data_IF_054798235190
#
_entry.id   IF_054798235190
#
_cell.length_a   1.000
_cell.length_b   1.000
_cell.length_c   1.000
_cell.angle_alpha   90.00
_cell.angle_beta   90.00
_cell.angle_gamma   90.00
#
_symmetry.space_group_name_H-M   'P 1'
#
loop_
_entity.id
_entity.type
_entity.pdbx_description
1 polymer ?
#
# COMPACT_ATOMS: atom_id res chain seq x y z
N UNK A 1 -9.44 4.31 -23.67
CA UNK A 1 -10.64 4.82 -22.38
C UNK A 1 -10.75 6.22 -22.87
N UNK A 2 -12.08 7.00 -23.10
CA UNK A 2 -11.55 8.46 -22.99
C UNK A 2 -11.17 9.35 -21.44
N UNK A 3 -11.06 10.74 -21.46
CA UNK A 3 -10.42 11.33 -20.05
C UNK A 3 -11.64 11.34 -19.36
N UNK A 4 -12.66 11.87 -20.00
CA UNK A 4 -13.79 11.53 -18.60
C UNK A 4 -14.14 10.21 -17.96
N UNK A 5 -13.92 9.60 -18.93
CA UNK A 5 -14.45 8.05 -18.33
C UNK A 5 -12.98 7.28 -17.20
N UNK A 6 -11.88 7.76 -17.07
CA UNK A 6 -11.07 7.28 -16.38
C UNK A 6 -10.79 7.97 -15.62
N UNK A 7 -11.39 9.99 -15.13
CA UNK A 7 -11.28 10.29 -14.08
C UNK A 7 -12.87 9.66 -13.15
N UNK A 8 -13.77 9.47 -13.57
CA UNK A 8 -15.03 8.70 -13.29
C UNK A 8 -14.43 7.46 -12.76
N UNK A 9 -14.03 6.68 -12.92
CA UNK A 9 -13.16 5.88 -12.57
C UNK A 9 -12.79 5.60 -11.83
N UNK A 10 -11.64 6.83 -11.75
CA UNK A 10 -10.44 6.70 -10.64
C UNK A 10 -11.48 7.40 -9.20
N UNK A 11 -12.51 8.14 -9.26
CA UNK A 11 -13.18 8.39 -7.92
C UNK A 11 -13.83 7.58 -7.08
N UNK A 12 -14.40 6.42 -8.22
CA UNK A 12 -15.25 5.50 -7.53
C UNK A 12 -14.65 3.89 -7.39
N UNK A 13 -13.65 3.90 -7.86
CA UNK A 13 -12.52 2.55 -6.89
C UNK A 13 -12.67 2.12 -5.42
N UNK A 14 -13.04 1.24 -4.89
CA UNK A 14 -13.39 1.15 -3.62
C UNK A 14 -12.96 -0.78 -3.67
N UNK A 15 -12.57 -1.24 -2.86
CA UNK A 15 -12.14 -2.85 -2.55
C UNK A 15 -12.85 -3.18 -1.28
N UNK A 16 -13.77 -2.58 -1.13
CA UNK A 16 -15.23 -3.06 0.20
C UNK A 16 -16.74 -2.74 0.08
N UNK A 17 -17.30 -3.35 0.38
CA UNK A 17 -18.91 -2.56 0.69
C UNK A 17 -18.89 -2.13 1.95
N UNK A 18 -18.94 -0.74 1.69
CA UNK A 18 -19.00 0.23 2.67
C UNK A 18 -20.52 -0.57 3.71
N UNK A 19 -21.56 -0.18 2.91
CA UNK A 19 -22.58 -1.00 3.99
C UNK A 19 -22.55 -2.05 5.21
N UNK A 20 -22.08 -3.16 4.40
CA UNK A 20 -21.67 -4.16 5.14
C UNK A 20 -20.77 -4.25 5.99
N UNK A 21 -19.75 -3.14 5.97
CA UNK A 21 -18.51 -3.54 6.93
C UNK A 21 -18.38 -1.98 7.96
N UNK A 22 -19.19 -1.34 8.29
CA UNK A 22 -19.99 -0.22 9.00
C UNK A 22 -19.42 -0.84 10.41
N UNK A 23 -19.32 -2.08 10.94
CA UNK A 23 -18.88 -2.43 12.14
C UNK A 23 -17.42 -2.40 12.13
N UNK A 24 -16.26 -2.81 10.95
CA UNK A 24 -14.95 -3.16 11.77
C UNK A 24 -14.42 -1.35 11.59
N UNK A 25 -14.92 -0.66 12.10
CA UNK A 25 -14.16 0.71 12.13
C UNK A 25 -12.93 1.21 12.89
N UNK A 26 -12.45 0.04 14.23
CA UNK A 26 -11.43 -0.17 14.77
C UNK A 26 -10.07 -0.41 13.89
N UNK A 27 -10.04 -0.74 12.89
CA UNK A 27 -9.19 -0.85 12.04
C UNK A 27 -9.14 0.26 10.91
N UNK A 28 -8.48 1.35 11.14
CA UNK A 28 -8.51 2.33 10.29
C UNK A 28 -7.87 2.00 9.04
N UNK A 29 -7.65 0.91 8.12
CA UNK A 29 -7.16 0.16 7.13
C UNK A 29 -8.21 -0.40 6.62
N UNK A 30 -9.35 -1.01 7.46
CA UNK A 30 -10.11 -1.84 6.52
C UNK A 30 -10.60 -1.81 5.02
N UNK A 31 -10.32 -0.30 4.67
CA UNK A 31 -11.10 -0.12 3.67
C UNK A 31 -10.49 -0.50 3.00
N UNK A 32 -9.20 -0.81 2.64
CA UNK A 32 -7.80 -0.95 1.43
C UNK A 32 -7.38 -2.70 2.01
N UNK A 33 -7.45 -2.89 3.19
CA UNK A 33 -7.24 -4.30 3.78
C UNK A 33 -7.39 -5.15 2.57
N UNK A 34 -8.53 -5.79 1.81
CA UNK A 34 -8.61 -6.59 1.09
C UNK A 34 -7.38 -7.15 -0.07
N UNK A 35 -7.36 -5.57 -0.75
CA UNK A 35 -5.88 -5.46 -1.86
C UNK A 35 -4.84 -5.78 -1.14
N UNK A 36 -4.39 -4.85 -0.16
CA UNK A 36 -3.30 -4.92 0.47
C UNK A 36 -2.86 -6.68 1.13
N UNK A 37 -3.76 -7.19 1.82
CA UNK A 37 -3.91 -9.16 1.81
C UNK A 37 -3.48 -9.87 0.61
N UNK A 38 -4.53 -9.00 -0.38
CA UNK A 38 -4.55 -10.25 -1.39
C UNK A 38 -2.82 -10.03 -2.05
N UNK A 39 -2.55 -8.49 -2.48
CA UNK A 39 -1.54 -8.65 -3.06
C UNK A 39 0.13 -9.38 -2.10
N UNK A 40 -0.54 -8.87 -0.69
CA UNK A 40 0.67 -9.53 0.42
C UNK A 40 0.54 -11.02 -0.01
N UNK A 41 -0.50 -11.87 -0.32
CA UNK A 41 -0.65 -12.99 -0.49
C UNK A 41 0.26 -13.45 -1.45
N UNK A 42 0.59 -13.31 -2.52
CA UNK A 42 0.71 -13.59 -4.07
C UNK A 42 2.16 -13.30 -3.43
N UNK A 43 3.02 -12.01 -2.86
CA UNK A 43 4.34 -12.12 -2.49
C UNK A 43 5.07 -13.27 -1.65
N UNK A 44 4.63 -13.62 -0.46
CA UNK A 44 4.45 -14.56 -0.20
C UNK A 44 4.55 -16.26 -0.27
N UNK A 45 4.14 -15.99 -1.82
CA UNK A 45 3.99 -17.77 -2.90
C UNK A 45 5.60 -16.94 -3.45
N UNK A 46 5.86 -16.25 -3.37
CA UNK A 46 6.97 -16.01 -4.05
C UNK A 46 8.10 -16.97 -3.58
N UNK A 47 8.83 -17.32 -4.57
CA UNK A 47 10.39 -18.19 -4.01
C UNK A 47 11.05 -17.08 -3.60
N UNK A 48 12.21 -17.79 -2.11
CA UNK A 48 12.55 -17.02 -1.13
C UNK A 48 14.36 -17.18 -1.27
N UNK A 49 15.18 -16.20 -2.30
CA UNK A 49 16.36 -16.19 -2.43
C UNK A 49 16.99 -16.69 -0.73
N UNK A 50 18.31 -16.80 -0.41
CA UNK A 50 19.11 -16.57 0.34
C UNK A 50 19.16 -15.35 1.00
N UNK A 51 19.91 -14.36 -0.10
CA UNK A 51 19.87 -13.11 0.38
C UNK A 51 18.86 -12.05 0.29
N UNK A 52 18.37 -11.75 1.29
CA UNK A 52 17.19 -10.50 1.04
C UNK A 52 17.83 -9.20 1.94
N UNK A 53 17.27 -8.08 1.33
CA UNK A 53 17.17 -6.85 2.17
C UNK A 53 16.13 -6.24 2.85
N UNK A 54 15.93 -5.77 4.13
CA UNK A 54 15.02 -5.30 4.41
C UNK A 54 15.32 -3.60 4.61
N UNK A 55 14.55 -2.90 4.10
CA UNK A 55 14.65 -1.23 4.66
C UNK A 55 12.95 -0.53 4.25
N UNK A 56 13.08 0.44 4.53
CA UNK A 56 12.51 1.68 4.80
C UNK A 56 11.80 2.26 3.62
N UNK A 57 10.67 1.78 2.35
CA UNK A 57 9.91 3.03 0.93
C UNK A 57 9.15 3.91 1.69
N UNK A 58 9.12 5.28 1.24
CA UNK A 58 8.17 5.66 1.21
C UNK A 58 7.50 6.39 -0.04
N UNK A 59 6.03 6.29 0.35
CA UNK A 59 5.06 6.31 -0.74
C UNK A 59 4.82 7.99 -0.78
N UNK A 60 4.82 8.67 -1.54
CA UNK A 60 4.72 9.68 -1.05
C UNK A 60 3.07 10.19 -1.11
N UNK A 61 2.63 10.80 -0.25
CA UNK A 61 1.17 10.94 -0.18
C UNK A 61 1.17 12.16 0.46
N UNK A 62 0.50 13.31 0.22
CA UNK A 62 0.29 14.96 0.95
C UNK A 62 -1.35 14.95 1.31
N UNK A 63 -2.05 13.50 0.75
CA UNK A 63 -3.49 13.58 1.36
C UNK A 63 -3.78 13.70 2.96
N UNK A 64 -4.75 13.53 3.65
CA UNK A 64 -4.93 13.44 4.84
C UNK A 64 -4.97 11.82 4.95
N UNK A 65 -4.27 11.25 6.10
CA UNK A 65 -4.22 9.64 6.52
C UNK A 65 -3.19 10.13 8.17
N UNK A 66 -3.79 9.47 8.39
CA UNK A 66 -3.43 8.86 10.29
C UNK A 66 -2.01 9.18 10.25
N UNK A 67 -1.64 7.76 9.16
CA UNK A 67 -0.43 7.42 9.22
C UNK A 67 0.79 7.51 8.40
N UNK A 68 0.18 9.26 7.78
CA UNK A 68 1.47 9.51 7.16
C UNK A 68 2.19 10.78 8.30
N UNK A 69 4.10 10.03 7.44
CA UNK A 69 4.87 10.19 8.80
C UNK A 69 5.72 11.53 7.67
N UNK A 70 6.69 12.33 8.38
CA UNK A 70 7.47 12.91 7.58
C UNK A 70 9.04 12.45 7.98
N UNK A 71 9.63 11.62 7.29
CA UNK A 71 11.07 11.35 7.22
C UNK A 71 12.26 12.55 6.41
N UNK A 72 12.70 13.31 7.20
CA UNK A 72 13.58 14.62 6.54
C UNK A 72 14.17 14.29 5.60
N UNK A 73 15.12 13.05 5.15
CA UNK A 73 16.44 12.51 4.32
C UNK A 73 15.89 11.81 3.35
N UNK A 74 14.68 11.81 3.09
CA UNK A 74 14.05 11.23 1.91
C UNK A 74 13.94 12.20 1.35
N UNK A 75 13.33 11.63 -0.27
CA UNK A 75 13.74 12.74 -1.57
C UNK A 75 12.03 13.40 -1.46
N UNK A 76 11.35 12.29 -0.88
CA UNK A 76 9.98 12.93 -0.47
C UNK A 76 9.83 13.30 1.04
N UNK A 77 9.69 13.79 1.65
CA UNK A 77 9.94 13.54 3.20
C UNK A 77 8.28 13.84 3.54
N UNK A 78 7.20 13.91 3.19
CA UNK A 78 5.91 13.54 3.49
C UNK A 78 5.14 12.92 2.81
N UNK A 79 4.76 11.15 3.48
CA UNK A 79 4.56 10.54 2.85
C UNK A 79 3.79 9.21 3.97
N UNK A 80 3.48 8.07 3.15
CA UNK A 80 2.95 7.06 4.23
C UNK A 80 4.62 5.76 4.04
N UNK A 81 5.04 5.60 5.09
CA UNK A 81 6.10 5.14 5.62
C UNK A 81 5.86 3.27 5.54
N UNK A 82 6.15 2.45 4.86
CA UNK A 82 6.40 1.00 5.17
C UNK A 82 7.95 0.11 5.08
N UNK A 83 7.50 -0.75 5.80
CA UNK A 83 9.05 -1.84 5.52
C UNK A 83 8.68 -2.60 4.17
N UNK A 84 10.23 -2.75 3.36
CA UNK A 84 9.75 -3.89 2.47
C UNK A 84 10.75 -4.91 2.51
N UNK A 85 10.85 -6.12 2.10
CA UNK A 85 11.53 -7.25 2.19
C UNK A 85 11.34 -7.00 0.26
N UNK A 86 13.04 -7.08 0.34
CA UNK A 86 12.98 -7.47 -1.33
C UNK A 86 14.57 -8.15 -1.25
N UNK A 87 14.31 -8.74 -2.88
CA UNK A 87 15.39 -10.20 -3.46
C UNK A 87 16.34 -8.87 -3.57
N UNK A 88 17.77 -9.30 -4.19
CA UNK A 88 19.16 -8.55 -4.52
C UNK A 88 18.55 -8.05 -5.79
N UNK A 89 17.65 -8.83 -6.54
CA UNK A 89 17.48 -8.11 -7.58
C UNK A 89 15.94 -7.23 -7.83
N UNK A 90 15.87 -6.72 -6.72
CA UNK A 90 14.64 -5.62 -6.11
C UNK A 90 13.48 -6.15 -6.31
N UNK A 91 12.94 -7.36 -6.64
CA UNK A 91 11.52 -8.00 -5.83
C UNK A 91 11.49 -7.77 -5.00
N UNK A 92 9.68 -7.05 -4.41
CA UNK A 92 9.21 -7.17 -3.01
C UNK A 92 8.71 -8.16 -3.16
N UNK A 93 9.08 -9.00 -1.51
CA UNK A 93 8.49 -10.31 -1.09
C UNK A 93 7.61 -10.17 0.12
N UNK A 94 7.83 -9.17 0.31
CA UNK A 94 7.08 -8.72 1.84
C UNK A 94 7.19 -7.04 2.37
N UNK A 95 6.21 -6.62 2.82
CA UNK A 95 5.79 -5.37 3.14
C UNK A 95 5.10 -5.14 4.43
#
# INVERSE_FOLDING_TARGET
MTRDRFFELRCMLHFVDIPQTASQTENGWFRVEPIIDSFRKACLELPRPEVLSVDEQMIPFSGRCPARQYVPSKPNPVGLKNFVLSSSDGLVLDF
#
